data_IF_496948194645
#
_entry.id   IF_496948194645
#
_cell.length_a   1.000
_cell.length_b   1.000
_cell.length_c   1.000
_cell.angle_alpha   90.00
_cell.angle_beta   90.00
_cell.angle_gamma   90.00
#
_symmetry.space_group_name_H-M   'P 1'
#
loop_
_entity.id
_entity.type
_entity.pdbx_description
1 polymer ?
#
# COMPACT_ATOMS: atom_id res chain seq x y z
N UNK A 1 8.42 1.54 -5.55
CA UNK A 1 7.12 2.05 -5.71
C UNK A 1 7.56 2.45 -4.03
N UNK A 2 7.50 3.34 -3.15
CA UNK A 2 6.83 3.83 -1.97
C UNK A 2 5.87 4.16 -1.42
N UNK A 3 5.77 3.64 0.01
CA UNK A 3 4.38 3.64 1.01
C UNK A 3 5.08 3.93 2.62
N UNK A 4 3.95 4.44 2.90
CA UNK A 4 4.60 5.54 4.46
C UNK A 4 3.33 5.29 5.27
N UNK A 5 3.48 5.03 6.88
CA UNK A 5 2.31 5.27 7.61
C UNK A 5 2.40 6.44 8.45
N UNK A 6 2.39 7.20 9.24
CA UNK A 6 2.56 7.96 10.07
C UNK A 6 1.78 7.16 11.32
N UNK A 7 3.55 7.50 12.38
CA UNK A 7 3.47 7.22 13.47
C UNK A 7 3.24 8.08 14.54
N UNK A 8 2.17 7.78 15.42
CA UNK A 8 1.84 8.38 16.79
C UNK A 8 2.25 7.45 17.97
N UNK A 9 1.99 8.31 19.50
CA UNK A 9 2.72 7.63 20.32
C UNK A 9 1.94 6.18 20.80
N UNK A 10 0.54 6.25 20.43
CA UNK A 10 0.03 5.24 20.23
C UNK A 10 -0.61 4.06 19.45
N UNK A 11 0.31 4.16 18.23
CA UNK A 11 0.37 3.30 17.22
C UNK A 11 1.26 1.52 17.50
N UNK A 12 0.57 1.12 16.81
CA UNK A 12 0.66 -0.72 16.80
C UNK A 12 1.38 -0.83 15.57
N UNK A 13 3.02 -1.14 15.97
CA UNK A 13 3.73 -1.35 14.69
C UNK A 13 3.26 -2.21 13.27
N UNK A 14 2.53 -2.98 14.03
CA UNK A 14 1.94 -4.66 13.34
C UNK A 14 0.84 -3.45 12.44
N UNK A 15 0.10 -3.07 12.84
CA UNK A 15 -0.79 -2.13 12.00
C UNK A 15 -0.20 -0.84 11.08
N UNK A 16 0.33 -0.71 11.96
CA UNK A 16 1.17 0.49 10.61
C UNK A 16 1.80 -0.32 9.28
N UNK A 17 2.85 -1.36 9.87
CA UNK A 17 3.48 -2.06 8.63
C UNK A 17 1.95 -2.64 7.64
N UNK A 18 0.99 -3.03 8.04
CA UNK A 18 -0.06 -3.14 7.11
C UNK A 18 -0.60 -2.36 6.45
N UNK A 19 -0.99 -0.65 6.94
CA UNK A 19 -1.31 0.25 6.54
C UNK A 19 -0.24 0.53 5.34
N UNK A 20 1.08 0.39 5.44
CA UNK A 20 1.73 0.29 4.16
C UNK A 20 1.81 -0.10 3.30
N UNK A 21 1.34 -1.97 3.58
CA UNK A 21 1.57 -2.94 2.66
C UNK A 21 0.29 -2.48 1.93
N UNK A 22 -0.96 -2.46 2.54
CA UNK A 22 -1.93 -1.68 2.10
C UNK A 22 -2.21 -0.99 0.74
N UNK A 23 -1.67 0.24 1.45
CA UNK A 23 -1.34 1.39 0.43
C UNK A 23 -0.62 0.87 -0.70
N UNK A 24 0.50 0.32 -0.99
CA UNK A 24 1.70 -0.10 -1.63
C UNK A 24 0.97 -1.53 -2.83
N UNK A 25 -0.02 -1.91 -2.13
CA UNK A 25 -0.83 -2.93 -3.09
C UNK A 25 -1.71 -2.58 -4.33
N UNK A 26 -2.58 -1.39 -3.22
CA UNK A 26 -3.39 -1.01 -4.53
C UNK A 26 -3.02 -0.29 -5.19
N UNK A 27 -1.75 0.42 -5.31
CA UNK A 27 -0.99 0.87 -6.27
C UNK A 27 -0.13 -0.06 -7.55
N UNK A 28 0.21 -1.45 -7.06
CA UNK A 28 0.43 -2.30 -7.70
C UNK A 28 -0.68 -2.96 -8.25
N UNK A 29 -2.20 -3.26 -8.04
CA UNK A 29 -3.21 -4.05 -8.39
C UNK A 29 -3.72 -2.90 -9.58
N UNK A 30 -3.88 -1.41 -9.49
CA UNK A 30 -4.50 -0.53 -10.36
C UNK A 30 -2.73 -0.64 -11.75
N UNK A 31 -2.05 -0.59 -11.37
CA UNK A 31 -0.98 -0.63 -12.65
C UNK A 31 -1.16 -2.26 -13.00
N UNK A 32 -1.29 -3.19 -12.18
CA UNK A 32 -1.91 -4.35 -13.34
C UNK A 32 -2.89 -4.68 -14.08
N UNK A 33 -4.14 -4.07 -13.22
CA UNK A 33 -5.47 -3.58 -14.00
C UNK A 33 -5.66 -2.95 -15.27
N UNK A 34 -4.29 -2.06 -15.56
CA UNK A 34 -4.41 -1.09 -16.56
C UNK A 34 -3.59 -2.09 -17.40
N UNK A 35 -2.53 -2.97 -17.26
CA UNK A 35 -1.84 -3.55 -18.33
C UNK A 35 -2.57 -4.81 -18.61
N UNK A 36 -3.80 -5.23 -17.88
CA UNK A 36 -4.45 -6.13 -18.56
C UNK A 36 -5.70 -5.63 -19.49
N UNK A 37 -5.64 -4.31 -19.21
CA UNK A 37 -7.16 -3.99 -20.52
C UNK A 37 -6.26 -3.52 -21.36
N UNK A 38 -5.02 -3.12 -21.61
CA UNK A 38 -4.02 -2.67 -23.10
C UNK A 38 -3.95 -4.06 -24.14
N UNK A 39 -4.18 -4.93 -23.30
CA UNK A 39 -3.91 -6.48 -23.96
C UNK A 39 -5.45 -6.72 -25.09
#
# INVERSE_FOLDING_TARGET
MQAAAGVVADSVPEMEWRETEHKARALLRAAELVEEGLE
#
